data_IF_342310608815
#
_entry.id   IF_342310608815
#
_cell.length_a   1.000
_cell.length_b   1.000
_cell.length_c   1.000
_cell.angle_alpha   90.00
_cell.angle_beta   90.00
_cell.angle_gamma   90.00
#
_symmetry.space_group_name_H-M   'P 1'
#
loop_
_entity.id
_entity.type
_entity.pdbx_description
1 polymer ?
#
# COMPACT_ATOMS: atom_id res chain seq x y z
N UNK A 1 -24.12 5.36 11.95
CA UNK A 1 -23.74 4.26 12.13
C UNK A 1 -22.36 4.51 12.71
N UNK A 2 -21.69 4.44 13.63
CA UNK A 2 -20.30 4.39 13.85
C UNK A 2 -19.93 2.66 13.48
N UNK A 3 -19.38 2.31 12.64
CA UNK A 3 -18.67 1.03 12.11
C UNK A 3 -17.41 0.48 12.64
N UNK A 4 -17.02 -0.73 12.70
CA UNK A 4 -15.49 -0.86 13.35
C UNK A 4 -14.76 -1.29 11.72
N UNK A 5 -13.52 -1.20 11.69
CA UNK A 5 -12.61 -1.72 10.68
C UNK A 5 -12.45 -3.50 11.12
N UNK A 6 -12.35 -4.13 10.09
CA UNK A 6 -12.16 -5.62 9.68
C UNK A 6 -10.57 -5.95 10.28
N UNK A 7 -9.97 -4.94 9.60
CA UNK A 7 -8.83 -5.10 9.48
C UNK A 7 -7.78 -4.78 10.83
N UNK A 8 -8.04 -3.48 11.49
CA UNK A 8 -7.74 -2.98 12.86
C UNK A 8 -8.19 -2.94 13.92
N UNK A 9 -9.78 -3.15 14.14
CA UNK A 9 -10.32 -3.03 14.95
C UNK A 9 -10.97 -2.06 15.51
N UNK A 10 -10.32 -0.89 15.35
CA UNK A 10 -10.87 0.18 15.92
C UNK A 10 -12.32 0.86 15.20
N UNK A 11 -13.24 1.30 16.39
CA UNK A 11 -14.12 1.69 15.72
C UNK A 11 -13.52 3.25 14.48
N UNK A 12 -14.99 3.25 13.39
CA UNK A 12 -14.54 4.08 12.39
C UNK A 12 -15.81 5.04 12.22
N UNK A 13 -15.80 6.34 12.13
CA UNK A 13 -17.14 7.10 12.16
C UNK A 13 -17.54 6.90 10.21
N UNK A 14 -16.86 6.28 9.59
CA UNK A 14 -16.77 5.69 8.31
C UNK A 14 -16.27 4.60 7.81
N UNK A 15 -16.48 3.38 7.27
CA UNK A 15 -15.64 2.62 6.66
C UNK A 15 -16.08 2.69 4.93
N UNK A 16 -15.20 2.15 4.25
CA UNK A 16 -14.95 1.73 2.95
C UNK A 16 -15.17 0.16 2.66
N UNK A 17 -15.58 -0.12 1.56
CA UNK A 17 -15.36 -1.63 1.07
C UNK A 17 -14.01 -2.13 0.33
N UNK A 18 -13.81 -2.90 1.02
CA UNK A 18 -12.74 -3.40 0.48
C UNK A 18 -12.90 -4.91 0.15
N UNK A 19 -12.43 -5.40 -1.27
CA UNK A 19 -12.52 -6.80 -1.60
C UNK A 19 -11.25 -7.32 -0.74
N UNK A 20 -11.15 -8.33 -0.15
CA UNK A 20 -10.24 -9.34 0.03
C UNK A 20 -9.43 -10.02 -0.69
N UNK A 21 -10.18 -10.87 -1.25
CA UNK A 21 -9.56 -11.33 -2.82
C UNK A 21 -9.47 -10.22 -3.94
N UNK A 22 -8.51 -9.60 -4.46
CA UNK A 22 -8.35 -8.57 -5.52
C UNK A 22 -8.52 -9.83 -7.11
N UNK A 23 -8.58 -10.51 -6.98
CA UNK A 23 -9.13 -11.50 -8.56
C UNK A 23 -10.48 -10.57 -9.01
N UNK A 24 -10.01 -9.75 -10.52
CA UNK A 24 -10.84 -9.03 -11.40
C UNK A 24 -11.76 -9.81 -11.54
N UNK A 25 -12.79 -9.31 -11.07
CA UNK A 25 -14.53 -9.79 -11.45
C UNK A 25 -15.27 -10.70 -10.30
N UNK A 26 -14.37 -10.73 -9.24
CA UNK A 26 -14.98 -11.13 -7.91
C UNK A 26 -15.33 -10.59 -6.97
N UNK A 27 -16.46 -10.11 -7.01
CA UNK A 27 -17.13 -8.61 -6.83
C UNK A 27 -18.30 -9.43 -6.06
N UNK A 28 -18.91 -9.92 -4.87
CA UNK A 28 -19.43 -10.95 -4.40
C UNK A 28 -19.88 -9.96 -3.03
N UNK A 29 -20.30 -9.82 -1.88
CA UNK A 29 -20.76 -9.43 -0.79
C UNK A 29 -19.76 -10.03 0.16
N UNK A 30 -19.43 -11.58 0.17
CA UNK A 30 -18.53 -12.07 0.89
C UNK A 30 -16.98 -11.67 0.69
N UNK A 31 -17.39 -11.16 -0.66
CA UNK A 31 -15.50 -10.91 -0.70
C UNK A 31 -15.48 -9.31 -0.68
N UNK A 32 -16.42 -8.63 0.25
CA UNK A 32 -16.22 -7.23 0.81
C UNK A 32 -16.68 -7.32 2.33
N UNK A 33 -15.19 -6.57 2.61
CA UNK A 33 -15.21 -6.11 4.31
C UNK A 33 -14.78 -4.66 4.29
N UNK A 34 -15.55 -4.02 5.56
CA UNK A 34 -15.69 -2.87 5.79
C UNK A 34 -14.09 -2.48 6.45
N UNK A 35 -13.73 -1.76 6.17
CA UNK A 35 -12.31 -1.01 6.64
C UNK A 35 -12.06 0.66 6.80
N UNK A 36 -11.51 1.22 7.92
CA UNK A 36 -11.31 2.42 7.38
C UNK A 36 -10.52 2.89 6.70
N UNK A 37 -10.30 4.09 5.89
CA UNK A 37 -9.91 4.37 4.86
C UNK A 37 -8.20 4.50 4.93
N UNK A 38 -7.74 4.76 5.98
CA UNK A 38 -6.26 4.66 6.35
C UNK A 38 -6.09 2.78 6.04
N UNK A 39 -6.72 2.14 6.39
CA UNK A 39 -6.11 0.32 6.04
C UNK A 39 -7.24 -0.13 5.15
N UNK A 40 -7.96 0.65 4.30
CA UNK A 40 -8.20 0.73 3.02
C UNK A 40 -7.22 0.96 2.02
N UNK A 41 -6.02 2.15 2.18
CA UNK A 41 -5.52 2.42 1.83
C UNK A 41 -3.95 2.03 1.77
N UNK A 42 -3.80 1.51 2.66
CA UNK A 42 -2.44 1.04 3.41
C UNK A 42 -2.25 -0.01 2.01
N UNK A 43 -2.66 -1.11 0.97
CA UNK A 43 -1.94 -1.80 0.71
C UNK A 43 -2.46 -1.06 -1.23
N UNK A 44 -2.87 -0.12 -1.35
CA UNK A 44 -3.03 0.70 -2.31
C UNK A 44 -1.97 1.96 -2.72
N UNK A 45 -1.23 2.15 -1.93
CA UNK A 45 -0.29 3.45 -1.79
C UNK A 45 1.19 3.25 -1.20
N UNK A 46 1.04 2.14 -0.56
CA UNK A 46 2.35 1.67 -0.17
C UNK A 46 2.67 0.62 -1.51
N UNK A 47 3.10 1.57 -2.50
CA UNK A 47 3.67 0.65 -3.87
C UNK A 47 5.29 0.94 -3.81
N UNK A 48 5.87 -0.21 -2.33
CA UNK A 48 7.84 0.65 -2.79
C UNK A 48 8.36 0.35 -3.18
N UNK A 49 7.73 -0.10 -4.81
CA UNK A 49 8.29 -0.42 -6.74
C UNK A 49 8.24 1.16 -6.46
N UNK A 50 7.30 1.94 -6.60
CA UNK A 50 6.84 3.24 -7.24
C UNK A 50 7.43 4.17 -6.64
N UNK A 51 7.66 4.22 -5.49
CA UNK A 51 8.45 4.95 -4.45
C UNK A 51 9.75 5.05 -4.68
N UNK A 52 10.38 4.00 -4.44
CA UNK A 52 12.13 3.58 -4.68
C UNK A 52 12.29 3.94 -6.20
N UNK A 53 11.39 3.97 -7.20
CA UNK A 53 12.01 4.19 -8.93
C UNK A 53 11.78 5.45 -8.81
N UNK A 54 10.88 6.51 -7.92
CA UNK A 54 10.89 7.83 -8.25
C UNK A 54 11.77 8.00 -7.25
N UNK A 55 12.27 8.00 -6.33
CA UNK A 55 13.24 8.45 -5.05
C UNK A 55 14.73 8.06 -6.15
N UNK A 56 14.92 6.78 -6.64
CA UNK A 56 16.50 6.63 -7.24
C UNK A 56 16.56 7.66 -8.23
N UNK A 57 14.91 8.17 -9.10
CA UNK A 57 15.23 8.69 -10.31
C UNK A 57 15.34 10.50 -10.41
N UNK A 58 15.01 10.81 -8.73
CA UNK A 58 14.78 11.80 -8.41
C UNK A 58 16.25 12.39 -7.58
N UNK A 59 16.57 11.12 -6.97
CA UNK A 59 17.53 11.75 -5.91
C UNK A 59 18.86 10.62 -5.93
N UNK A 60 18.71 10.10 -6.84
CA UNK A 60 19.99 8.76 -6.70
C UNK A 60 20.14 7.50 -6.52
N UNK A 61 20.68 6.79 -6.23
CA UNK A 61 20.54 5.76 -5.81
C UNK A 61 21.00 5.79 -3.85
N UNK A 62 20.17 5.22 -3.30
CA UNK A 62 20.20 5.52 -1.61
C UNK A 62 21.52 5.51 -0.87
N UNK A 63 22.76 4.41 -1.65
CA UNK A 63 23.76 4.04 -2.05
C UNK A 63 24.39 4.81 -2.71
N UNK A 64 26.13 5.84 -3.00
CA UNK A 64 26.83 6.32 -3.56
C UNK A 64 27.46 4.57 -4.24
N UNK A 65 26.97 4.52 -5.49
CA UNK A 65 27.91 3.64 -5.97
C UNK A 65 29.27 4.29 -6.35
N UNK A 66 30.32 4.02 -5.48
CA UNK A 66 31.89 4.20 -5.47
C UNK A 66 32.13 3.28 -6.47
N UNK A 67 32.23 3.74 -7.48
CA UNK A 67 32.47 2.66 -9.00
C UNK A 67 33.96 2.28 -8.39
N UNK A 68 34.36 0.83 -9.21
CA UNK A 68 35.43 0.38 -8.78
C UNK A 68 36.93 0.97 -8.73
N UNK A 69 37.15 0.86 -7.03
CA UNK A 69 38.62 1.68 -7.39
C UNK A 69 39.73 1.04 -8.47
N UNK A 70 39.87 2.17 -9.07
CA UNK A 70 40.91 2.06 -10.53
C UNK A 70 42.20 1.80 -9.66
N UNK A 71 42.59 0.16 -9.68
CA UNK A 71 43.72 -0.60 -9.58
C UNK A 71 44.62 0.20 -11.00
N UNK A 72 45.60 0.75 -10.95
CA UNK A 72 46.63 1.21 -11.95
C UNK A 72 47.19 0.08 -12.77
#
# INVERSE_FOLDING_TARGET
MTGHCTCCGEPAAHTEEHHVDQQRGNNTPDNLTPRCRRCHHDGTHDNPRAVDDQTTRRYGPTRPSTGPSGSF
#
